data_IF_737238484016
#
_entry.id   IF_737238484016
#
_cell.length_a   1.000
_cell.length_b   1.000
_cell.length_c   1.000
_cell.angle_alpha   90.00
_cell.angle_beta   90.00
_cell.angle_gamma   90.00
#
_symmetry.space_group_name_H-M   'P 1'
#
loop_
_entity.id
_entity.type
_entity.pdbx_description
1 polymer ?
#
# COMPACT_ATOMS: atom_id res chain seq x y z
N UNK A 1 -16.09 -1.86 -16.04
CA UNK A 1 -14.71 -2.57 -16.15
C UNK A 1 -14.26 -1.80 -17.33
N UNK A 2 -14.85 -0.99 -18.55
CA UNK A 2 -14.12 0.06 -18.89
C UNK A 2 -13.16 0.79 -18.78
N UNK A 3 -14.06 1.42 -17.53
CA UNK A 3 -13.25 2.85 -16.85
C UNK A 3 -11.86 2.06 -16.41
N UNK A 4 -11.72 1.39 -16.34
CA UNK A 4 -10.57 0.22 -15.73
C UNK A 4 -9.75 0.00 -16.82
N UNK A 5 -10.12 -0.82 -17.66
CA UNK A 5 -8.82 -0.96 -18.55
C UNK A 5 -8.52 0.49 -19.79
N UNK A 6 -9.56 1.42 -19.55
CA UNK A 6 -8.89 2.82 -19.98
C UNK A 6 -8.04 3.89 -19.42
N UNK A 7 -8.10 3.50 -17.82
CA UNK A 7 -6.96 3.92 -16.92
C UNK A 7 -5.82 3.54 -17.04
N UNK A 8 -5.93 1.70 -17.53
CA UNK A 8 -4.67 1.29 -18.03
C UNK A 8 -4.34 1.48 -19.35
N UNK A 9 -4.83 1.95 -20.10
CA UNK A 9 -4.31 2.44 -21.62
C UNK A 9 -3.69 4.36 -21.37
N UNK A 10 -4.37 4.92 -20.44
CA UNK A 10 -3.97 6.44 -20.75
C UNK A 10 -4.55 7.11 -19.31
N UNK A 11 -3.70 6.65 -18.57
CA UNK A 11 -3.95 7.14 -16.74
C UNK A 11 -3.64 8.85 -16.87
N UNK A 12 -2.65 9.54 -17.76
CA UNK A 12 -2.67 10.71 -17.68
C UNK A 12 -4.15 11.87 -18.12
N UNK A 13 -4.18 10.84 -19.46
CA UNK A 13 -5.61 12.06 -20.02
C UNK A 13 -6.86 11.72 -19.01
N UNK A 14 -6.71 10.20 -18.40
CA UNK A 14 -8.25 10.06 -17.81
C UNK A 14 -7.78 11.18 -16.30
N UNK A 15 -7.12 10.61 -16.00
CA UNK A 15 -6.83 11.93 -15.05
C UNK A 15 -6.57 13.06 -14.88
N UNK A 16 -6.46 14.20 -16.02
CA UNK A 16 -6.95 15.00 -16.22
C UNK A 16 -8.69 15.85 -15.91
N UNK A 17 -9.47 14.34 -16.16
CA UNK A 17 -10.69 15.04 -16.09
C UNK A 17 -11.33 13.96 -15.18
N UNK A 18 -11.03 12.78 -14.57
CA UNK A 18 -11.71 12.32 -13.63
C UNK A 18 -10.53 12.31 -12.36
N UNK A 19 -11.49 11.66 -10.78
CA UNK A 19 -10.38 11.38 -9.67
C UNK A 19 -10.03 9.98 -10.38
N UNK A 20 -8.88 10.38 -9.79
CA UNK A 20 -7.83 8.68 -10.28
C UNK A 20 -8.02 7.53 -9.22
N UNK A 21 -8.94 7.72 -7.94
CA UNK A 21 -9.46 6.97 -6.76
C UNK A 21 -10.98 6.60 -7.24
N UNK A 22 -11.66 7.91 -7.36
CA UNK A 22 -12.98 7.29 -7.52
C UNK A 22 -13.33 7.24 -8.40
N UNK A 23 -12.84 8.01 -9.83
CA UNK A 23 -13.43 7.56 -11.46
C UNK A 23 -14.09 8.45 -11.86
N UNK A 24 -14.68 9.47 -10.58
CA UNK A 24 -15.76 10.71 -10.89
C UNK A 24 -14.96 11.29 -11.44
N UNK A 25 -15.76 12.06 -12.26
CA UNK A 25 -15.40 13.53 -13.19
C UNK A 25 -15.31 14.82 -12.03
N UNK A 26 -14.07 15.61 -12.68
CA UNK A 26 -13.80 16.62 -11.67
C UNK A 26 -15.02 17.88 -12.03
N UNK A 27 -15.46 18.51 -11.16
CA UNK A 27 -16.38 19.66 -11.20
C UNK A 27 -16.19 21.25 -10.30
N UNK A 28 -15.91 22.30 -11.25
CA UNK A 28 -15.65 23.66 -10.90
C UNK A 28 -15.80 23.69 -9.33
N UNK A 29 -17.15 23.64 -9.00
CA UNK A 29 -17.83 23.55 -7.89
C UNK A 29 -18.48 22.63 -6.89
N UNK A 30 -18.23 21.08 -7.29
CA UNK A 30 -18.89 20.12 -6.31
C UNK A 30 -17.74 19.04 -5.96
N UNK A 31 -16.72 19.15 -7.14
CA UNK A 31 -15.78 18.31 -6.85
C UNK A 31 -14.60 18.92 -7.42
N UNK A 32 -14.11 19.83 -6.44
CA UNK A 32 -12.41 20.42 -7.02
C UNK A 32 -11.62 19.40 -7.48
N UNK A 33 -10.67 19.94 -8.08
CA UNK A 33 -9.47 19.03 -9.10
C UNK A 33 -8.28 19.62 -7.90
N UNK A 34 -7.86 18.51 -6.93
CA UNK A 34 -6.71 18.59 -6.45
C UNK A 34 -5.50 17.79 -6.87
N UNK A 35 -3.91 18.43 -6.66
CA UNK A 35 -2.79 17.43 -6.95
C UNK A 35 -2.10 16.63 -5.45
N UNK A 36 -2.08 15.35 -5.68
CA UNK A 36 -1.38 14.72 -4.99
C UNK A 36 0.05 15.33 -4.65
N UNK A 37 0.07 15.58 -3.41
CA UNK A 37 1.56 16.27 -3.36
C UNK A 37 2.64 14.80 -3.45
N UNK A 38 2.14 13.39 -3.01
CA UNK A 38 3.02 12.11 -3.22
C UNK A 38 2.96 11.50 -4.88
N UNK A 39 2.02 11.32 -5.26
CA UNK A 39 1.86 10.69 -6.45
C UNK A 39 1.76 11.36 -7.57
N UNK A 40 1.32 12.91 -7.42
CA UNK A 40 1.48 13.83 -8.52
C UNK A 40 0.07 13.59 -9.37
N UNK A 41 -1.25 13.03 -9.09
CA UNK A 41 -1.82 12.53 -9.83
C UNK A 41 -2.99 13.19 -9.26
N UNK A 42 -4.38 13.97 -10.09
CA UNK A 42 -5.24 14.44 -9.32
C UNK A 42 -6.09 13.47 -8.62
N UNK A 43 -6.75 14.59 -7.53
CA UNK A 43 -7.77 13.85 -7.18
C UNK A 43 -8.85 14.81 -6.85
N UNK A 44 -10.11 14.04 -6.32
CA UNK A 44 -11.18 15.04 -6.05
C UNK A 44 -11.01 15.09 -4.16
N UNK A 45 -11.53 16.57 -3.41
CA UNK A 45 -11.74 16.83 -2.06
C UNK A 45 -12.38 15.41 -1.21
N UNK A 46 -13.18 14.57 -1.98
CA UNK A 46 -13.43 13.31 -1.33
C UNK A 46 -12.38 12.59 -0.92
N UNK A 47 -11.35 12.43 -2.19
CA UNK A 47 -10.68 11.51 -1.81
C UNK A 47 -9.08 11.79 -1.64
N UNK A 48 -9.08 12.96 -1.34
CA UNK A 48 -7.71 13.34 0.00
C UNK A 48 -7.84 14.17 0.57
N UNK A 49 -6.99 14.91 1.47
CA UNK A 49 -6.83 15.27 2.98
C UNK A 49 -5.43 16.05 3.05
N UNK A 50 -6.33 17.54 3.40
CA UNK A 50 -5.48 18.49 3.45
C UNK A 50 -4.46 18.52 4.91
N UNK A 51 -2.99 18.75 4.13
CA UNK A 51 -2.31 18.60 5.43
C UNK A 51 -1.74 19.89 5.89
N UNK A 52 -2.00 20.76 6.46
CA UNK A 52 -2.18 22.45 7.41
C UNK A 52 -0.68 22.76 7.27
N UNK A 53 0.40 21.68 7.83
CA UNK A 53 1.68 21.95 7.90
C UNK A 53 2.84 22.67 6.84
N UNK A 54 2.04 21.31 5.92
CA UNK A 54 2.93 21.26 4.50
C UNK A 54 2.32 22.24 3.57
N UNK A 55 1.05 22.61 3.92
CA UNK A 55 -0.07 23.14 2.80
C UNK A 55 -0.43 22.47 1.73
N UNK A 56 -0.55 21.26 1.74
CA UNK A 56 -0.41 19.86 0.94
C UNK A 56 -1.76 19.19 0.81
N UNK A 57 -2.07 18.31 -0.27
CA UNK A 57 -3.25 17.88 -0.67
C UNK A 57 -2.46 15.87 -0.55
N UNK A 58 -2.73 15.43 -0.12
CA UNK A 58 -2.47 13.67 -0.05
C UNK A 58 -3.53 13.08 -0.36
N UNK A 59 -3.61 11.65 -1.41
CA UNK A 59 -4.35 11.58 -1.72
C UNK A 59 -4.65 10.10 -0.57
N UNK A 60 -6.10 9.73 -0.34
CA UNK A 60 -6.56 8.61 0.40
C UNK A 60 -5.68 7.12 0.40
N UNK A 61 -5.52 7.13 -0.77
CA UNK A 61 -4.50 5.72 -0.91
C UNK A 61 -2.93 5.83 -0.89
N UNK A 62 -2.65 7.05 -0.70
CA UNK A 62 -1.14 7.29 -0.40
C UNK A 62 -1.02 7.29 0.91
N UNK A 63 -1.40 7.83 1.58
CA UNK A 63 -1.78 8.20 3.14
C UNK A 63 -1.77 6.34 3.71
N UNK A 64 -3.14 5.72 3.10
CA UNK A 64 -2.87 3.92 3.53
C UNK A 64 -1.58 3.79 2.92
N UNK A 65 -1.12 3.78 2.08
CA UNK A 65 0.32 3.14 1.43
C UNK A 65 1.60 3.37 2.49
N UNK A 66 1.61 4.61 3.21
CA UNK A 66 2.42 5.03 3.97
C UNK A 66 2.53 4.63 5.51
N UNK A 67 1.12 4.27 5.80
CA UNK A 67 0.37 3.64 6.86
C UNK A 67 1.27 2.09 6.89
N UNK A 68 1.04 1.42 5.26
CA UNK A 68 0.69 0.16 5.34
C UNK A 68 2.56 -0.69 5.51
N UNK A 69 3.68 0.77 4.50
CA UNK A 69 4.90 0.51 5.09
C UNK A 69 5.42 0.49 6.27
N UNK A 70 4.94 1.38 6.89
CA UNK A 70 5.16 1.55 8.96
C UNK A 70 4.93 0.22 9.48
N UNK A 71 3.59 -0.07 9.11
CA UNK A 71 3.00 -1.34 10.08
C UNK A 71 3.45 -2.50 9.87
N UNK A 72 3.93 -2.73 8.36
CA UNK A 72 4.57 -4.08 7.67
C UNK A 72 5.66 -4.35 8.45
N UNK A 73 6.47 -3.53 8.87
CA UNK A 73 7.52 -3.21 9.12
C UNK A 73 8.93 -4.31 7.87
N UNK A 74 8.43 -3.83 6.26
CA UNK A 74 9.03 -4.28 5.60
C UNK A 74 10.29 -4.24 5.47
N UNK A 75 11.28 -3.19 5.63
CA UNK A 75 12.33 -2.73 5.91
C UNK A 75 12.96 -3.94 7.01
N UNK A 76 12.51 -4.42 8.11
CA UNK A 76 12.63 -4.95 8.86
C UNK A 76 13.12 -6.62 8.65
N UNK A 77 11.43 -7.19 7.92
CA UNK A 77 11.12 -8.32 7.62
C UNK A 77 12.29 -8.62 6.45
N UNK A 78 12.51 -7.90 5.12
CA UNK A 78 13.41 -7.60 4.07
C UNK A 78 15.11 -8.27 4.87
N UNK A 79 15.43 -7.63 5.81
CA UNK A 79 16.73 -7.29 6.33
C UNK A 79 16.56 -8.96 7.01
N UNK A 80 15.96 -9.26 7.66
CA UNK A 80 15.51 -10.35 8.32
C UNK A 80 15.85 -11.86 7.49
N UNK A 81 14.77 -11.63 6.17
CA UNK A 81 14.89 -12.95 5.68
C UNK A 81 15.91 -12.90 4.65
N UNK A 82 16.78 -11.56 4.63
CA UNK A 82 18.23 -12.13 4.09
C UNK A 82 19.02 -12.93 4.48
N UNK A 83 19.12 -13.32 5.85
CA UNK A 83 19.83 -13.86 6.86
C UNK A 83 19.39 -15.41 7.12
N UNK A 84 17.94 -15.07 7.15
CA UNK A 84 17.39 -16.11 8.13
C UNK A 84 15.99 -17.25 6.87
N UNK A 85 15.85 -18.10 6.43
CA UNK A 85 14.87 -18.38 5.52
C UNK A 85 13.44 -18.60 6.30
N UNK A 86 13.83 -18.62 7.55
CA UNK A 86 12.79 -19.11 8.52
C UNK A 86 12.58 -17.93 9.62
N UNK A 87 11.56 -17.18 10.45
CA UNK A 87 11.05 -16.66 11.44
C UNK A 87 11.95 -17.68 12.48
N UNK A 88 11.99 -16.90 13.72
CA UNK A 88 12.44 -17.84 14.89
C UNK A 88 11.75 -18.98 15.96
N UNK A 89 10.18 -18.67 16.01
CA UNK A 89 9.20 -19.60 15.85
C UNK A 89 9.38 -20.64 15.05
N UNK A 90 8.84 -20.67 13.64
CA UNK A 90 9.04 -21.20 12.82
C UNK A 90 10.19 -22.88 12.62
N UNK A 91 11.61 -21.71 13.22
CA UNK A 91 12.80 -22.73 13.61
C UNK A 91 12.51 -23.50 14.58
N UNK A 92 11.72 -22.82 15.98
CA UNK A 92 11.89 -23.90 17.46
C UNK A 92 10.63 -24.57 17.04
N UNK A 93 9.90 -24.62 16.34
CA UNK A 93 8.70 -25.83 16.19
C UNK A 93 9.27 -26.91 15.44
N UNK A 94 9.99 -25.99 14.35
CA UNK A 94 10.96 -27.79 13.54
C UNK A 94 11.83 -28.24 14.29
N UNK A 95 12.66 -27.74 15.24
CA UNK A 95 13.63 -28.21 15.87
C UNK A 95 13.07 -29.46 17.14
N UNK A 96 11.95 -28.75 17.87
CA UNK A 96 11.01 -29.47 18.40
C UNK A 96 10.51 -30.76 17.95
N UNK A 97 9.82 -30.84 17.04
CA UNK A 97 9.56 -32.04 15.87
C UNK A 97 10.59 -32.99 15.81
N UNK A 98 12.05 -32.28 15.29
CA UNK A 98 12.86 -33.23 15.25
C UNK A 98 13.82 -33.95 16.26
N UNK A 99 13.33 -33.28 17.29
CA UNK A 99 13.95 -34.22 18.47
C UNK A 99 12.50 -34.78 18.72
N UNK A 100 11.39 -34.72 18.88
CA UNK A 100 10.84 -35.52 19.42
C UNK A 100 10.17 -37.21 18.32
N UNK A 101 10.71 -36.81 17.10
CA UNK A 101 11.16 -37.44 16.10
C UNK A 101 12.00 -38.73 16.80
N UNK A 102 13.23 -37.98 17.15
CA UNK A 102 14.62 -38.69 17.42
C UNK A 102 14.27 -39.40 19.04
N UNK A 103 13.35 -38.60 19.93
CA UNK A 103 12.84 -39.98 21.18
C UNK A 103 12.22 -40.68 20.56
N UNK A 104 11.12 -40.69 19.74
CA UNK A 104 10.09 -41.60 19.20
C UNK A 104 10.99 -42.65 18.59
N UNK A 105 12.28 -42.49 17.93
CA UNK A 105 12.51 -43.47 16.80
C UNK A 105 13.95 -44.07 18.09
N UNK A 106 13.95 -43.76 19.58
CA UNK A 106 14.67 -44.75 20.45
C UNK A 106 13.98 -45.58 21.39
N UNK A 107 12.77 -45.48 21.40
CA UNK A 107 11.70 -46.36 22.22
C UNK A 107 10.85 -47.04 21.70
#
# INVERSE_FOLDING_TARGET
ESERAEYLSNSKEFNLERCITCFKQFRFILNPKELCSECKLFVCHDCCIYTPETKTWTCKSCIKLKEYQILSSSWFYDEVSKKHKRCGSAKIVRELHKRERELGEFN
#
